data_IF_642828232949
#
_entry.id   IF_642828232949
#
_cell.length_a   1.000
_cell.length_b   1.000
_cell.length_c   1.000
_cell.angle_alpha   90.00
_cell.angle_beta   90.00
_cell.angle_gamma   90.00
#
_symmetry.space_group_name_H-M   'P 1'
#
loop_
_entity.id
_entity.type
_entity.pdbx_description
1 polymer ?
#
# COMPACT_ATOMS: atom_id res chain seq x y z
N UNK A 1 -6.21 8.78 -2.14
CA UNK A 1 -6.72 7.96 -1.01
C UNK A 1 -5.43 8.06 -0.28
N UNK A 2 -4.73 7.69 -0.26
CA UNK A 2 -2.95 7.18 0.54
C UNK A 2 -2.21 8.38 0.71
N UNK A 3 -2.03 9.32 0.32
CA UNK A 3 -1.25 10.08 0.68
C UNK A 3 -1.47 11.08 1.40
N UNK A 4 -2.41 10.75 2.24
CA UNK A 4 -2.61 11.40 3.64
C UNK A 4 -1.48 10.23 4.81
N UNK A 5 -1.53 9.56 4.56
CA UNK A 5 -0.74 7.94 5.11
C UNK A 5 0.55 8.92 5.00
N UNK A 6 2.15 8.10 6.57
CA UNK A 6 3.59 8.74 6.45
C UNK A 6 3.72 6.93 5.52
N UNK A 7 4.66 7.54 4.97
CA UNK A 7 5.50 5.84 4.34
C UNK A 7 5.97 4.95 5.62
N UNK A 8 5.91 5.40 6.99
CA UNK A 8 6.11 4.55 8.08
C UNK A 8 4.62 3.75 8.53
N UNK A 9 3.53 4.01 7.32
CA UNK A 9 2.31 3.03 8.18
C UNK A 9 2.42 1.93 7.66
N UNK A 10 2.10 0.83 8.37
CA UNK A 10 1.83 -0.68 8.40
C UNK A 10 1.05 -1.25 7.39
N UNK A 11 0.54 -1.80 6.25
CA UNK A 11 -0.04 -2.20 5.33
C UNK A 11 -0.26 -4.00 5.86
N UNK A 12 -1.05 -4.33 6.41
CA UNK A 12 -1.46 -6.01 6.27
C UNK A 12 -1.93 -6.66 5.37
N UNK A 13 -1.37 -7.12 4.45
CA UNK A 13 -2.14 -8.11 3.54
C UNK A 13 -2.61 -9.11 3.56
N UNK A 14 -4.24 -9.60 3.61
CA UNK A 14 -4.53 -11.21 3.77
C UNK A 14 -4.01 -12.29 4.01
N UNK A 15 -2.55 -12.03 3.43
CA UNK A 15 -1.87 -13.24 2.80
C UNK A 15 -0.60 -12.72 2.88
N UNK A 16 0.50 -13.37 3.73
CA UNK A 16 2.16 -13.07 3.28
C UNK A 16 2.80 -11.80 4.28
N UNK A 17 4.01 -11.06 4.69
CA UNK A 17 4.73 -10.43 5.57
C UNK A 17 3.90 -9.25 5.65
N UNK A 18 3.80 -8.55 6.65
CA UNK A 18 3.83 -7.31 6.87
C UNK A 18 4.28 -6.12 6.02
N UNK A 19 3.86 -5.11 5.38
CA UNK A 19 4.46 -4.25 4.81
C UNK A 19 4.60 -2.62 5.26
N UNK A 20 5.21 -2.11 4.82
CA UNK A 20 5.07 -0.65 4.60
C UNK A 20 4.36 0.24 3.68
N UNK A 21 3.37 1.29 3.69
CA UNK A 21 3.17 2.09 2.63
C UNK A 21 3.99 2.85 1.73
N UNK A 22 5.54 3.06 2.48
CA UNK A 22 6.24 3.67 1.39
C UNK A 22 6.68 2.66 0.26
N UNK A 23 7.18 0.99 0.62
CA UNK A 23 7.45 0.10 0.12
C UNK A 23 6.32 -0.12 -1.21
N UNK A 24 5.31 -0.10 -0.82
CA UNK A 24 4.14 -0.40 -1.36
C UNK A 24 3.81 0.63 -2.36
N UNK A 25 4.07 2.32 -2.72
CA UNK A 25 3.68 3.23 -3.15
C UNK A 25 4.03 3.14 -4.35
N UNK A 26 5.01 3.25 -5.30
CA UNK A 26 4.90 2.35 -6.53
C UNK A 26 3.90 1.64 -7.08
N UNK A 27 3.16 0.75 -6.03
CA UNK A 27 2.64 -0.53 -6.68
C UNK A 27 0.68 0.51 -6.84
N UNK A 28 0.67 1.74 -5.52
CA UNK A 28 -0.57 2.23 -5.32
C UNK A 28 -1.22 2.73 -7.22
N UNK A 29 -0.50 2.73 -7.69
CA UNK A 29 -1.51 2.92 -9.23
C UNK A 29 -1.87 1.50 -10.18
N UNK A 30 -1.06 0.96 -10.00
CA UNK A 30 -1.73 -0.87 -10.40
C UNK A 30 -2.57 -1.12 -9.61
N UNK A 31 -3.06 -1.01 -8.14
CA UNK A 31 -3.36 -1.19 -7.77
C UNK A 31 -5.48 -0.69 -7.86
N UNK A 32 -4.99 0.75 -7.61
CA UNK A 32 -6.10 1.61 -8.24
C UNK A 32 -6.92 1.05 -9.84
N UNK A 33 -5.73 0.66 -10.81
CA UNK A 33 -6.21 0.29 -12.17
C UNK A 33 -7.01 -0.60 -11.93
N UNK A 34 -6.43 -1.70 -10.74
CA UNK A 34 -7.32 -3.33 -10.38
C UNK A 34 -8.37 -3.15 -9.67
N UNK A 35 -8.86 -1.94 -9.49
CA UNK A 35 -10.19 -1.41 -8.65
C UNK A 35 -10.21 -2.12 -7.34
N UNK A 36 -8.80 -2.06 -6.47
CA UNK A 36 -8.59 -2.26 -5.03
C UNK A 36 -8.82 -0.90 -4.45
#
# INVERSE_FOLDING_TARGET
MFDVYPDSTVIYPGHGDDTVLGAERPHLAEWRERGW
#
